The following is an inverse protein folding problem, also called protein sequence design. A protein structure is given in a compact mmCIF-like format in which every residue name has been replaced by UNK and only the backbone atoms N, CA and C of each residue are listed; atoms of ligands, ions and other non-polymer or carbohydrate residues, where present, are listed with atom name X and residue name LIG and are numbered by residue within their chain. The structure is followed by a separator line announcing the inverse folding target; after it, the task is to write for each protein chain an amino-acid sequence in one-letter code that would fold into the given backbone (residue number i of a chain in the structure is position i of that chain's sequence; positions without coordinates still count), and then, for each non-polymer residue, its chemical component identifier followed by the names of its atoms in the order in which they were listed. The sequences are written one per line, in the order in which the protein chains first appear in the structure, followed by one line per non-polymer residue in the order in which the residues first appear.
data_IF_472654770812
#
_entry.id   IF_472654770812
#
_cell.length_a   1.000
_cell.length_b   1.000
_cell.length_c   1.000
_cell.angle_alpha   90.00
_cell.angle_beta   90.00
_cell.angle_gamma   90.00
#
_symmetry.space_group_name_H-M   'P 1'
#
loop_
_entity.id
_entity.type
_entity.pdbx_description
1 polymer ?
#
# COMPACT_ATOMS: atom_id res chain seq x y z
N UNK A 1 -4.10 32.20 38.22
CA UNK A 1 -5.38 32.29 36.53
C UNK A 1 -6.83 31.94 37.03
N UNK A 2 -8.01 32.81 36.53
CA UNK A 2 -9.34 32.67 36.93
C UNK A 2 -9.53 31.33 35.82
N UNK A 3 -9.67 30.15 35.97
CA UNK A 3 -10.32 29.02 35.34
C UNK A 3 -11.35 29.08 35.63
N UNK A 4 -12.17 29.28 37.00
CA UNK A 4 -13.88 29.73 36.66
C UNK A 4 -13.98 30.20 35.06
N UNK A 5 -13.84 30.70 34.48
CA UNK A 5 -14.37 31.41 33.57
C UNK A 5 -14.23 31.05 32.02
N UNK A 6 -13.79 30.02 32.37
CA UNK A 6 -13.47 28.57 31.16
C UNK A 6 -14.02 27.72 31.53
N UNK A 7 -14.47 27.52 32.70
CA UNK A 7 -15.06 26.22 33.01
C UNK A 7 -16.41 26.13 33.26
N UNK A 8 -16.89 27.30 33.55
CA UNK A 8 -18.57 27.52 33.11
C UNK A 8 -19.27 28.50 32.31
N UNK A 9 -18.42 28.84 30.97
CA UNK A 9 -18.56 28.94 29.30
C UNK A 9 -18.10 27.75 29.08
N UNK A 10 -19.34 26.82 28.18
CA UNK A 10 -19.11 25.69 27.37
C UNK A 10 -18.61 26.21 25.92
N UNK A 11 -18.96 26.70 25.40
CA UNK A 11 -18.41 27.63 24.30
C UNK A 11 -17.29 27.95 24.45
N UNK A 12 -16.73 28.52 25.24
CA UNK A 12 -15.10 28.86 25.40
C UNK A 12 -14.11 28.17 25.46
N UNK A 13 -14.86 26.98 26.21
CA UNK A 13 -13.98 25.66 26.78
C UNK A 13 -14.02 24.82 25.26
N UNK A 14 -15.08 24.69 24.31
CA UNK A 14 -14.60 24.18 23.30
C UNK A 14 -13.99 24.50 22.30
N UNK A 15 -13.94 25.89 21.93
CA UNK A 15 -13.17 26.41 21.61
C UNK A 15 -11.01 26.55 21.93
N UNK A 16 -11.13 26.66 23.23
CA UNK A 16 -9.83 26.30 23.43
C UNK A 16 -9.55 24.50 23.62
N UNK A 17 -10.36 23.47 23.88
CA UNK A 17 -9.65 22.22 23.56
C UNK A 17 -9.83 22.54 22.33
N UNK A 18 -10.47 22.85 21.17
CA UNK A 18 -10.17 22.86 19.66
C UNK A 18 -9.04 23.26 18.91
N UNK A 19 -8.44 24.42 19.89
CA UNK A 19 -6.85 24.89 19.63
C UNK A 19 -6.24 24.26 20.00
N UNK A 20 -6.01 23.54 21.44
CA UNK A 20 -5.05 23.05 22.07
C UNK A 20 -4.49 21.78 21.13
N UNK A 21 -5.93 20.57 20.47
CA UNK A 21 -5.77 19.63 19.99
C UNK A 21 -5.33 19.80 18.69
N UNK A 22 -5.65 21.09 18.04
CA UNK A 22 -4.92 21.53 16.59
C UNK A 22 -3.64 21.54 16.27
N UNK A 23 -2.75 21.56 17.76
CA UNK A 23 -1.55 21.75 17.37
C UNK A 23 -0.84 20.47 17.44
N UNK A 24 -0.94 19.79 17.58
CA UNK A 24 -0.41 18.10 17.45
C UNK A 24 -0.61 17.72 16.17
N UNK A 25 -1.70 17.97 15.22
CA UNK A 25 -1.90 18.31 14.40
C UNK A 25 -1.08 18.80 13.63
N UNK A 26 -1.39 20.08 13.55
CA UNK A 26 0.27 21.38 12.75
C UNK A 26 1.14 20.88 13.10
N UNK A 27 1.98 20.53 14.24
CA UNK A 27 2.96 19.96 14.12
C UNK A 27 3.89 19.44 13.47
N UNK A 28 2.77 17.89 13.71
CA UNK A 28 3.20 16.55 13.00
C UNK A 28 2.84 16.38 11.40
N UNK A 29 1.72 16.83 10.98
CA UNK A 29 1.59 16.78 9.54
C UNK A 29 1.61 17.61 8.85
N UNK A 30 1.46 18.93 9.02
CA UNK A 30 1.63 19.89 8.06
C UNK A 30 3.04 20.15 7.57
N UNK A 31 4.15 20.17 8.05
CA UNK A 31 5.47 20.12 7.72
C UNK A 31 6.02 19.04 6.66
N UNK A 32 5.08 17.79 7.16
CA UNK A 32 4.93 16.57 6.43
C UNK A 32 4.82 16.99 4.39
N UNK A 33 3.76 17.66 4.56
CA UNK A 33 3.60 18.35 2.80
C UNK A 33 4.99 18.83 2.12
N UNK A 34 5.63 19.39 2.88
CA UNK A 34 7.01 20.13 2.50
C UNK A 34 8.47 19.42 2.54
N UNK A 35 7.76 18.45 3.29
CA UNK A 35 9.73 18.07 3.23
C UNK A 35 9.66 16.70 1.82
N UNK A 36 11.08 17.30 1.44
CA UNK A 36 10.94 16.29 -0.17
C UNK A 36 11.51 14.78 0.13
N UNK A 37 11.87 14.34 1.56
CA UNK A 37 11.96 13.08 1.83
C UNK A 37 10.74 11.96 1.74
N UNK A 38 9.68 12.84 1.80
CA UNK A 38 8.18 11.73 1.97
C UNK A 38 7.37 12.28 1.10
N UNK A 39 7.85 13.07 0.03
CA UNK A 39 7.00 13.64 -0.63
C UNK A 39 7.44 13.07 -2.60
N UNK A 40 8.97 12.92 -2.66
CA UNK A 40 9.55 12.71 -4.15
C UNK A 40 10.01 11.30 -4.07
N UNK A 41 9.36 10.68 -5.24
CA UNK A 41 9.50 9.21 -5.61
C UNK A 41 11.09 8.72 -5.30
N UNK A 42 10.88 7.62 -5.02
CA UNK A 42 12.70 7.43 -5.04
C UNK A 42 13.19 7.06 -6.73
N UNK A 43 14.11 7.46 -7.39
CA UNK A 43 14.36 7.20 -8.80
C UNK A 43 14.29 6.04 -9.58
N UNK A 44 13.52 6.11 -10.85
CA UNK A 44 13.03 5.31 -11.07
C UNK A 44 11.48 4.16 -10.31
N UNK A 45 11.13 5.35 -9.99
CA UNK A 45 9.75 4.60 -9.67
C UNK A 45 8.19 5.33 -10.75
N UNK A 46 7.93 4.21 -11.13
CA UNK A 46 7.02 4.25 -11.83
C UNK A 46 5.60 4.12 -11.22
N UNK A 47 4.27 4.80 -11.78
CA UNK A 47 3.05 4.76 -11.05
C UNK A 47 2.59 2.81 -11.59
N UNK A 48 1.91 2.52 -10.88
CA UNK A 48 1.26 1.27 -11.17
C UNK A 48 0.90 0.89 -11.98
N UNK A 49 0.86 -0.57 -12.88
CA UNK A 49 0.17 -0.62 -14.32
C UNK A 49 -1.30 -0.61 -13.76
N UNK A 50 -2.12 -1.03 -14.82
CA UNK A 50 -3.69 -0.79 -14.76
C UNK A 50 -3.32 -2.64 -13.75
N UNK A 51 -3.01 -3.69 -14.05
CA UNK A 51 -3.38 -5.11 -13.77
C UNK A 51 -2.36 -4.93 -11.83
N UNK A 52 -1.27 -4.04 -11.80
CA UNK A 52 -0.93 -3.99 -10.49
C UNK A 52 -1.69 -3.57 -9.86
N UNK A 53 -2.13 -2.31 -10.00
CA UNK A 53 -3.53 -1.16 -9.52
C UNK A 53 -4.55 -2.19 -9.15
N UNK A 54 -5.33 -2.35 -9.62
CA UNK A 54 -5.77 -3.90 -9.52
C UNK A 54 -5.66 -4.53 -8.06
N UNK A 55 -5.19 -5.93 -8.82
CA UNK A 55 -3.78 -6.84 -7.31
C UNK A 55 -3.60 -5.67 -6.24
N UNK A 56 -3.23 -4.85 -6.00
CA UNK A 56 -3.59 -3.43 -4.65
C UNK A 56 -4.61 -3.66 -4.35
N UNK A 57 -5.92 -3.26 -5.51
CA UNK A 57 -7.04 -3.15 -4.65
C UNK A 57 -7.80 -4.25 -4.27
N UNK A 58 -7.26 -5.62 -4.87
CA UNK A 58 -7.55 -7.03 -4.08
C UNK A 58 -6.77 -7.13 -3.30
N UNK A 59 -5.38 -6.55 -3.00
CA UNK A 59 -4.45 -7.21 -1.43
C UNK A 59 -4.98 -6.16 -0.32
N UNK A 60 -5.87 -5.57 -0.82
CA UNK A 60 -6.79 -4.05 0.10
C UNK A 60 -7.96 -4.72 0.29
N UNK A 61 -8.76 -5.50 -0.22
CA UNK A 61 -10.45 -6.12 -0.26
C UNK A 61 -9.89 -7.36 0.61
N UNK A 62 -9.33 -7.96 0.58
CA UNK A 62 -8.69 -9.80 1.35
C UNK A 62 -8.33 -9.22 2.75
N UNK A 63 -7.80 -8.13 2.76
CA UNK A 63 -7.12 -7.37 4.20
C UNK A 63 -5.79 -8.18 4.22
N UNK A 64 -4.91 -8.07 3.38
CA UNK A 64 -3.85 -8.96 3.54
C UNK A 64 -2.83 -7.68 4.39
N UNK A 65 -3.43 -6.76 4.08
CA UNK A 65 -2.06 -5.67 5.56
C UNK A 65 -2.47 -6.41 6.67
N UNK A 66 -3.75 -6.70 7.17
CA UNK A 66 -3.76 -7.25 8.56
C UNK A 66 -2.69 -8.34 9.28
N UNK A 67 -2.32 -8.83 8.48
CA UNK A 67 -1.09 -10.20 8.39
C UNK A 67 0.22 -9.84 7.94
N UNK A 68 0.01 -8.99 6.85
CA UNK A 68 1.61 -8.91 6.28
C UNK A 68 1.76 -7.35 6.46
N UNK A 69 2.68 -6.51 7.02
CA UNK A 69 3.56 -5.36 6.53
C UNK A 69 4.46 -5.35 5.56
N UNK A 70 4.23 -3.98 4.82
CA UNK A 70 5.15 -3.54 3.59
C UNK A 70 6.12 -2.46 4.08
N UNK A 71 7.41 -2.78 5.59
CA UNK A 71 7.39 -1.51 5.77
C UNK A 71 8.86 -2.21 6.43
N UNK A 72 9.58 -2.37 5.82
CA UNK A 72 10.97 -2.90 6.37
C UNK A 72 12.25 -2.11 7.45
N UNK A 73 12.50 -2.19 8.38
CA UNK A 73 12.86 -1.16 9.50
C UNK A 73 14.54 -1.68 9.36
N UNK A 74 14.87 -0.18 9.42
CA UNK A 74 16.42 -0.47 9.74
C UNK A 74 17.23 -0.53 10.53
N UNK A 75 17.41 -2.02 11.15
CA UNK A 75 17.60 -2.86 12.27
C UNK A 75 17.91 -4.01 11.53
N UNK A 76 19.24 -4.64 11.59
CA UNK A 76 20.43 -5.97 10.87
C UNK A 76 19.71 -6.43 10.26
N UNK A 77 18.99 -7.36 11.65
CA UNK A 77 17.89 -8.81 11.74
C UNK A 77 16.34 -8.49 10.66
N UNK A 78 15.73 -7.53 10.15
CA UNK A 78 15.40 -6.98 9.45
C UNK A 78 16.02 -6.87 8.16
N UNK A 79 16.89 -6.21 7.78
CA UNK A 79 17.57 -6.25 6.84
C UNK A 79 18.04 -7.57 5.67
N UNK A 80 18.89 -8.29 6.98
CA UNK A 80 19.13 -9.89 6.57
C UNK A 80 17.90 -10.43 6.24
N UNK A 81 16.40 -10.57 6.76
CA UNK A 81 15.77 -11.39 6.41
C UNK A 81 14.63 -10.85 4.86
N UNK A 82 14.75 -9.73 4.99
CA UNK A 82 13.74 -8.79 4.36
C UNK A 82 14.26 -8.18 2.89
N UNK A 83 16.04 -7.55 3.25
CA UNK A 83 16.36 -7.04 2.17
C UNK A 83 16.44 -5.29 2.68
N UNK A 84 17.21 -4.52 2.09
CA UNK A 84 17.15 -3.20 2.13
C UNK A 84 16.11 -3.11 3.05
N UNK A 85 16.24 -1.67 3.41
CA UNK A 85 15.47 -1.19 4.66
C UNK A 85 14.31 -0.14 3.59
N UNK A 86 13.06 -0.46 4.28
CA UNK A 86 11.83 0.75 3.37
C UNK A 86 12.14 2.16 3.14
N UNK A 87 12.24 3.06 2.42
CA UNK A 87 12.45 4.76 2.43
C UNK A 87 10.80 5.31 2.07
N UNK A 88 10.63 6.14 2.45
CA UNK A 88 9.78 6.94 2.53
C UNK A 88 9.09 7.05 1.10
N UNK A 89 9.89 7.32 0.14
CA UNK A 89 10.26 7.63 -1.26
C UNK A 89 9.53 6.61 -2.11
N UNK A 90 9.08 5.37 -1.24
CA UNK A 90 8.67 4.16 -2.25
C UNK A 90 7.43 4.29 -2.16
N UNK A 91 6.85 4.73 -1.21
CA UNK A 91 4.84 4.82 -1.18
C UNK A 91 4.74 6.30 -1.90
N UNK A 92 5.24 7.00 -2.08
CA UNK A 92 4.69 8.17 -2.56
C UNK A 92 3.48 8.42 -3.28
N UNK A 93 3.47 7.41 -4.19
CA UNK A 93 2.28 6.63 -5.11
C UNK A 93 1.39 6.05 -4.07
N UNK A 94 1.14 5.69 -3.13
CA UNK A 94 0.25 4.95 -2.52
C UNK A 94 -0.95 5.63 -1.78
N UNK A 95 -1.85 5.61 -2.34
CA UNK A 95 -3.26 6.08 -1.63
C UNK A 95 -3.98 4.78 -1.61
N UNK A 96 -4.00 4.41 -0.54
CA UNK A 96 -3.38 4.70 0.88
C UNK A 96 -2.20 3.65 1.44
N UNK A 97 -1.52 4.03 2.07
CA UNK A 97 -0.29 3.22 2.62
C UNK A 97 -0.99 2.11 3.10
N UNK A 98 0.14 1.18 2.85
CA UNK A 98 -0.10 -0.60 2.98
C UNK A 98 1.10 -1.16 4.10
N UNK A 99 1.71 -0.12 4.56
CA UNK A 99 3.27 -0.55 5.96
C UNK A 99 2.62 -1.36 6.58
N UNK A 100 1.40 -1.71 6.88
CA UNK A 100 1.06 -2.79 7.54
C UNK A 100 1.31 -2.34 9.40
N UNK A 101 0.49 -2.49 10.47
CA UNK A 101 1.00 -3.01 11.81
C UNK A 101 1.07 -3.98 12.83
N UNK A 102 0.80 -5.29 11.78
CA UNK A 102 1.27 -6.47 12.57
C UNK A 102 1.63 -6.95 11.52
N UNK A 103 2.43 -8.65 11.98
CA UNK A 103 3.50 -9.63 10.89
C UNK A 103 2.74 -10.77 11.44
N UNK A 104 1.43 -11.23 11.55
CA UNK A 104 1.68 -12.61 11.81
C UNK A 104 1.66 -13.15 10.37
N UNK A 105 1.54 -13.00 9.05
CA UNK A 105 2.81 -13.49 8.36
C UNK A 105 4.19 -12.82 7.79
N UNK A 106 4.56 -13.06 6.58
CA UNK A 106 6.10 -12.08 6.74
C UNK A 106 6.13 -10.46 6.16
N UNK A 107 7.22 -9.86 6.35
CA UNK A 107 6.81 -8.48 5.31
C UNK A 107 7.05 -8.88 4.01
N UNK A 108 6.39 -8.08 3.39
CA UNK A 108 5.94 -7.98 1.82
C UNK A 108 6.98 -7.15 0.94
N UNK A 109 7.05 -5.83 1.66
CA UNK A 109 7.92 -4.69 0.94
C UNK A 109 9.08 -4.82 0.11
N UNK A 110 9.78 -6.28 -0.36
CA UNK A 110 10.57 -6.80 -0.80
C UNK A 110 10.66 -8.01 -1.35
N UNK A 111 9.26 -8.40 -2.00
CA UNK A 111 8.80 -10.02 -2.48
C UNK A 111 8.95 -10.14 -3.96
N UNK A 112 8.79 -8.90 -4.13
CA UNK A 112 8.99 -8.68 -6.09
C UNK A 112 10.53 -9.62 -6.25
N UNK A 113 10.03 -11.08 -6.94
CA UNK A 113 11.12 -11.72 -7.79
C UNK A 113 11.55 -12.57 -6.82
N UNK A 114 11.21 -12.43 -5.56
CA UNK A 114 11.92 -13.64 -4.43
C UNK A 114 11.26 -15.71 -4.59
N UNK A 115 10.04 -14.99 -5.28
CA UNK A 115 9.24 -16.28 -5.31
C UNK A 115 8.71 -16.02 -7.06
N UNK A 116 8.50 -17.80 -7.64
CA UNK A 116 7.96 -17.44 -9.31
C UNK A 116 6.69 -17.38 -9.03
N UNK A 117 5.85 -16.73 -10.32
CA UNK A 117 4.20 -16.77 -10.38
C UNK A 117 3.74 -17.99 -9.78
N UNK A 118 4.21 -19.31 -10.02
CA UNK A 118 3.49 -20.57 -10.16
C UNK A 118 3.57 -21.20 -8.42
N UNK A 119 5.06 -20.08 -7.56
CA UNK A 119 4.05 -20.67 -6.12
C UNK A 119 3.59 -19.74 -5.90
N UNK A 120 3.60 -18.19 -6.03
CA UNK A 120 2.32 -17.35 -5.75
C UNK A 120 1.10 -18.19 -5.86
N UNK A 121 0.62 -18.30 -6.70
CA UNK A 121 -0.37 -19.51 -7.31
C UNK A 121 -0.78 -20.63 -6.33
N UNK A 122 0.40 -20.96 -6.27
CA UNK A 122 -0.32 -22.35 -5.43
C UNK A 122 -0.53 -22.19 -3.86
N UNK A 123 0.60 -21.32 -3.28
CA UNK A 123 0.37 -20.30 -1.95
C UNK A 123 -0.76 -19.80 -1.89
N UNK A 124 -1.26 -18.87 -2.50
CA UNK A 124 -2.66 -18.46 -2.45
C UNK A 124 -3.63 -19.43 -2.74
N UNK A 125 -3.60 -20.32 -3.97
CA UNK A 125 -4.89 -21.54 -3.73
C UNK A 125 -5.29 -21.88 -2.28
N UNK A 126 -4.06 -22.23 -1.70
CA UNK A 126 -4.05 -23.33 -0.53
C UNK A 126 -2.48 -23.16 -0.44
N UNK A 127 -2.20 -22.49 1.38
CA UNK A 127 -0.83 -21.96 1.59
C UNK A 127 0.10 -23.41 2.33
N UNK A 128 -1.37 -24.64 2.62
CA UNK A 128 -0.49 -25.30 3.64
C UNK A 128 -0.38 -26.37 2.40
N UNK A 129 -0.45 -26.39 1.12
CA UNK A 129 0.47 -27.00 0.31
C UNK A 129 1.85 -26.91 0.12
N UNK A 130 2.21 -25.66 0.26
CA UNK A 130 3.53 -25.17 0.17
C UNK A 130 4.42 -24.81 1.21
N UNK A 131 3.78 -24.54 2.32
CA UNK A 131 3.99 -24.11 3.84
C UNK A 131 3.00 -24.82 4.86
N UNK A 132 3.01 -26.29 5.12
CA UNK A 132 2.43 -27.44 5.82
C UNK A 132 1.69 -26.42 7.46
N UNK A 133 2.89 -25.94 7.99
CA UNK A 133 2.48 -24.98 9.18
C UNK A 133 1.94 -23.31 8.73
N UNK A 134 1.27 -22.63 7.15
CA UNK A 134 0.88 -21.86 7.40
C UNK A 134 -0.40 -21.82 8.08
N UNK A 135 -0.13 -20.39 8.60
CA UNK A 135 -2.10 -20.04 9.10
C UNK A 135 -2.78 -19.37 8.12
N UNK A 136 -1.77 -18.86 6.97
CA UNK A 136 -2.57 -18.00 6.05
C UNK A 136 -4.16 -18.85 5.63
N UNK A 137 -5.30 -17.77 5.66
CA UNK A 137 -6.18 -18.15 4.73
C UNK A 137 -5.63 -18.44 3.22
N UNK A 138 -6.62 -19.49 3.04
CA UNK A 138 -6.58 -19.92 1.47
C UNK A 138 -7.53 -18.75 0.36
N UNK A 139 -7.31 -18.59 -0.42
CA UNK A 139 -7.51 -17.53 -1.70
C UNK A 139 -8.06 -18.05 -3.23
N UNK A 140 -8.96 -19.81 -2.52
CA UNK A 140 -9.05 -20.15 -4.20
C UNK A 140 -10.55 -19.53 -5.00
N UNK A 141 -10.77 -18.45 -4.75
CA UNK A 141 -11.88 -17.38 -5.48
C UNK A 141 -10.84 -16.47 -6.32
N UNK A 142 -10.05 -16.16 -5.76
CA UNK A 142 -9.25 -15.27 -7.35
C UNK A 142 -8.76 -16.15 -8.75
N UNK A 143 -9.43 -17.64 -8.07
CA UNK A 143 -8.83 -18.23 -9.56
C UNK A 143 -10.12 -18.49 -10.33
N UNK A 144 -10.99 -18.17 -9.78
CA UNK A 144 -12.25 -18.02 -10.73
C UNK A 144 -12.81 -16.72 -10.82
N UNK A 145 -12.45 -15.68 -9.98
CA UNK A 145 -12.71 -14.44 -10.72
C UNK A 145 -12.09 -13.38 -11.88
N UNK A 146 -12.72 -13.00 -12.05
CA UNK A 146 -12.20 -12.02 -13.28
C UNK A 146 -12.83 -10.79 -13.62
N UNK A 147 -11.32 -9.38 -13.31
CA UNK A 147 -11.76 -8.47 -14.17
C UNK A 147 -12.07 -7.79 -14.76
N UNK A 148 -13.71 -6.92 -15.31
CA UNK A 148 -13.65 -6.33 -16.14
C UNK A 148 -13.18 -5.03 -17.34
N UNK A 149 -12.47 -4.19 -15.85
CA UNK A 149 -11.40 -3.35 -16.29
C UNK A 149 -12.69 -1.73 -16.53
N UNK A 150 -14.11 -2.46 -16.05
CA UNK A 150 -14.98 -0.69 -15.76
C UNK A 150 -14.35 0.45 -15.25
N UNK A 151 -13.79 0.20 -13.84
CA UNK A 151 -13.33 1.01 -13.21
C UNK A 151 -12.33 1.62 -13.07
N UNK A 152 -11.13 0.88 -13.88
CA UNK A 152 -9.71 1.24 -13.63
C UNK A 152 -9.45 1.98 -14.51
N UNK A 153 -9.76 2.68 -15.43
CA UNK A 153 -9.81 4.31 -15.82
C UNK A 153 -10.44 5.49 -15.15
N UNK A 154 -11.25 5.21 -14.47
CA UNK A 154 -11.65 5.87 -13.23
C UNK A 154 -10.61 6.26 -12.10
N UNK A 155 -10.18 5.14 -11.69
CA UNK A 155 -9.48 5.29 -10.81
C UNK A 155 -7.71 5.57 -10.71
N UNK A 156 -7.46 5.15 -12.44
CA UNK A 156 -6.14 5.80 -12.62
C UNK A 156 -6.29 7.52 -12.96
N UNK A 157 -7.72 8.13 -12.95
CA UNK A 157 -7.96 9.34 -13.24
C UNK A 157 -7.97 10.12 -12.20
N UNK A 158 -8.77 9.04 -10.85
CA UNK A 158 -8.96 9.78 -9.81
C UNK A 158 -7.10 9.51 -9.06
N UNK A 159 -6.50 8.96 -9.02
CA UNK A 159 -5.10 9.24 -8.92
C UNK A 159 -4.15 9.81 -9.31
N UNK A 160 -4.75 10.18 -10.50
CA UNK A 160 -3.60 11.12 -11.27
C UNK A 160 -4.23 12.49 -10.57
N UNK A 161 -5.39 12.72 -10.31
CA UNK A 161 -5.83 13.99 -9.72
C UNK A 161 -5.48 13.69 -8.33
N UNK A 162 -4.74 13.23 -7.27
CA UNK A 162 -4.04 13.11 -6.12
C UNK A 162 -2.70 13.34 -6.26
N UNK A 163 -1.99 13.65 -7.47
CA UNK A 163 -0.54 13.41 -7.63
C UNK A 163 0.47 12.47 -8.36
N UNK A 164 -0.54 11.25 -8.75
CA UNK A 164 0.10 9.95 -9.32
C UNK A 164 0.37 10.08 -10.56
N UNK A 165 1.42 10.39 -11.62
CA UNK A 165 1.94 10.53 -12.93
C UNK A 165 1.33 9.40 -14.04
N UNK A 166 0.43 9.42 -14.21
CA UNK A 166 -0.71 8.64 -15.23
C UNK A 166 -0.68 9.66 -16.06
N UNK A 167 -0.28 8.73 -17.40
CA UNK A 167 -0.44 9.54 -18.72
C UNK A 167 -1.71 9.21 -19.21
N UNK A 168 -2.03 9.89 -20.31
CA UNK A 168 -3.46 9.46 -21.19
C UNK A 168 -3.62 8.04 -21.77
N UNK A 169 -2.56 7.71 -22.54
CA UNK A 169 -2.02 6.24 -23.02
C UNK A 169 -2.49 5.39 -22.27
N UNK A 170 -1.64 5.52 -20.81
CA UNK A 170 -2.16 4.53 -19.59
C UNK A 170 -3.44 4.51 -19.01
N UNK A 171 -3.78 5.39 -19.33
CA UNK A 171 -5.67 5.46 -18.79
C UNK A 171 -6.28 4.87 -20.00
N UNK A 172 -6.10 5.03 -21.11
CA UNK A 172 -7.05 5.13 -22.19
C UNK A 172 -6.88 3.60 -22.67
N UNK A 173 -5.25 2.91 -21.98
CA UNK A 173 -5.32 1.03 -22.30
C UNK A 173 -5.76 0.56 -21.15
N UNK A 174 -5.60 1.03 -19.79
CA UNK A 174 -6.29 0.69 -18.94
C UNK A 174 -7.03 -1.21 -18.40
N UNK A 175 -8.31 -0.21 -19.45
CA UNK A 175 -9.61 -1.32 -19.05
C UNK A 175 -9.28 -2.55 -19.93
N UNK A 176 -8.39 -2.06 -21.74
CA UNK A 176 -8.12 -3.50 -22.15
C UNK A 176 -6.89 -4.27 -21.52
N UNK A 177 -6.18 -3.62 -20.76
CA UNK A 177 -5.08 -4.32 -20.29
C UNK A 177 -5.18 -5.56 -19.05
N UNK A 178 -6.46 -5.35 -18.27
CA UNK A 178 -6.94 -5.98 -17.11
C UNK A 178 -8.47 -6.76 -17.53
N UNK A 179 -8.82 -6.33 -18.83
CA UNK A 179 -10.23 -7.18 -18.79
C UNK A 179 -10.10 -8.30 -19.16
N UNK A 180 -10.56 -9.44 -18.46
CA UNK A 180 -10.70 -11.21 -18.46
C UNK A 180 -9.58 -11.81 -18.03
N UNK A 181 -8.68 -11.00 -17.32
CA UNK A 181 -7.50 -11.47 -16.56
C UNK A 181 -8.41 -12.05 -15.15
N UNK A 182 -7.84 -12.84 -14.79
CA UNK A 182 -8.29 -13.57 -13.27
C UNK A 182 -7.68 -12.64 -12.63
N UNK A 183 -8.08 -12.62 -10.92
CA UNK A 183 -8.05 -11.72 -9.55
C UNK A 183 -6.57 -11.86 -9.26
N UNK A 184 -6.09 -13.77 -9.29
CA UNK A 184 -4.79 -13.63 -8.71
C UNK A 184 -3.93 -13.45 -9.69
N UNK A 185 -3.92 -13.41 -11.13
CA UNK A 185 -3.11 -12.78 -11.89
C UNK A 185 -2.46 -11.66 -11.46
N UNK A 186 -3.39 -10.60 -11.30
CA UNK A 186 -3.59 -9.22 -10.77
C UNK A 186 -3.14 -8.92 -9.38
N UNK A 187 -3.30 -9.95 -8.32
CA UNK A 187 -2.48 -9.84 -7.02
C UNK A 187 -1.26 -9.89 -7.11
N UNK A 188 -0.69 -10.85 -8.17
CA UNK A 188 0.67 -11.57 -8.16
C UNK A 188 1.19 -10.39 -9.25
N UNK A 189 1.18 -9.64 -10.07
CA UNK A 189 1.16 -8.60 -10.38
C UNK A 189 1.90 -7.61 -9.24
N UNK A 190 1.11 -7.32 -8.89
CA UNK A 190 0.56 -6.38 -7.71
C UNK A 190 2.51 -7.14 -6.61
N UNK A 191 2.13 -7.96 -6.30
CA UNK A 191 3.25 -8.31 -5.11
C UNK A 191 4.33 -8.75 -6.16
N UNK A 192 4.54 -8.93 -7.47
CA UNK A 192 5.56 -8.83 -7.90
C UNK A 192 6.83 -7.73 -8.47
N UNK A 193 5.90 -6.59 -8.24
CA UNK A 193 6.56 -5.31 -8.16
C UNK A 193 7.42 -4.90 -7.23
N UNK A 194 6.77 -5.35 -5.53
CA UNK A 194 6.73 -4.81 -4.26
C UNK A 194 8.41 -4.97 -4.34
N UNK A 195 9.15 -3.55 -3.83
CA UNK A 195 10.68 -3.46 -3.67
C UNK A 195 11.52 -3.57 -4.93
N UNK A 196 10.89 -3.98 -6.20
CA UNK A 196 11.92 -3.99 -7.31
C UNK A 196 12.83 -2.77 -7.83
N UNK A 197 12.19 -1.89 -7.15
CA UNK A 197 12.70 -0.34 -7.84
C UNK A 197 14.20 0.13 -6.62
N UNK A 198 14.22 -0.62 -5.78
CA UNK A 198 15.32 -0.51 -4.48
C UNK A 198 16.09 -1.52 -4.73
N UNK A 199 16.80 -1.85 -5.55
CA UNK A 199 17.56 -3.42 -5.61
C UNK A 199 19.03 -2.93 -4.61
N UNK A 200 18.84 -4.27 -3.86
CA UNK A 200 19.98 -3.73 -2.65
C UNK A 200 21.12 -4.32 -3.70
N UNK A 201 22.67 -3.43 -3.40
CA UNK A 201 23.84 -4.01 -3.59
C UNK A 201 24.49 -4.46 -2.12
#
# INVERSE_FOLDING_TARGET
MRHEIVEKNVGLLAVLILVVISFGGLAEVVPLFFQKQTTQPVEGLEPLSALELEGRDIYRREGCVGCHSQMVRPFRAETERYGHYSVAGESVYDHNFLWGSKRTGPDLARVGGRYSDDWHRAHMYNPRDVVPESVMPAYPWLFENTLDGEDTPKKMRALRALGVPYTDEQIDNATSEVRGEQEITALIAYLQQLGTVLKGN
#
